data_IF_172132043408
#
_entry.id   IF_172132043408
#
_cell.length_a   1.000
_cell.length_b   1.000
_cell.length_c   1.000
_cell.angle_alpha   90.00
_cell.angle_beta   90.00
_cell.angle_gamma   90.00
#
_symmetry.space_group_name_H-M   'P 1'
#
loop_
_entity.id
_entity.type
_entity.pdbx_description
1 polymer ?
#
# COMPACT_ATOMS: atom_id res chain seq x y z
N UNK A 1 7.66 19.44 5.24
CA UNK A 1 9.49 19.16 4.36
C UNK A 1 9.50 18.62 2.94
N UNK A 2 10.55 18.85 2.56
CA UNK A 2 10.73 17.70 1.48
C UNK A 2 11.57 16.39 1.65
N UNK A 3 11.14 15.23 1.35
CA UNK A 3 11.53 13.98 1.50
C UNK A 3 12.77 13.94 1.70
N UNK A 4 13.43 13.52 2.11
CA UNK A 4 14.79 12.80 2.21
C UNK A 4 15.16 11.32 1.62
N UNK A 5 15.71 11.09 0.08
CA UNK A 5 15.57 10.01 -0.47
C UNK A 5 16.96 9.03 -0.08
N UNK A 6 16.53 7.98 0.60
CA UNK A 6 18.06 6.70 0.77
C UNK A 6 17.54 6.03 -0.16
N UNK A 7 18.65 4.73 0.82
CA UNK A 7 18.42 3.67 -0.23
C UNK A 7 19.14 2.63 1.17
N UNK A 8 18.70 1.22 1.13
CA UNK A 8 18.52 0.46 2.11
C UNK A 8 19.24 -1.07 1.81
N UNK A 9 20.15 -1.58 1.97
CA UNK A 9 20.42 -3.26 1.50
C UNK A 9 20.02 -4.26 2.76
N UNK A 10 19.04 -4.97 2.61
CA UNK A 10 17.94 -5.92 3.27
C UNK A 10 18.94 -7.22 3.58
N UNK A 11 19.36 -7.82 4.34
CA UNK A 11 19.38 -9.11 4.76
C UNK A 11 18.63 -10.25 3.61
N UNK A 12 17.72 -9.86 3.21
CA UNK A 12 16.90 -10.57 2.38
C UNK A 12 17.78 -10.82 1.39
N UNK A 13 18.85 -9.66 0.63
CA UNK A 13 19.28 -9.71 -0.25
C UNK A 13 18.57 -8.64 -1.41
N UNK A 14 17.75 -7.53 -1.19
CA UNK A 14 17.61 -6.79 -1.42
C UNK A 14 18.04 -5.33 -1.54
N UNK A 15 18.10 -4.33 -2.01
CA UNK A 15 18.25 -3.13 -1.88
C UNK A 15 17.09 -2.16 -2.86
N UNK A 16 16.32 -1.55 -1.69
CA UNK A 16 15.37 -0.42 -1.88
C UNK A 16 15.78 1.08 -1.53
N UNK A 17 15.35 1.63 -2.81
CA UNK A 17 15.18 2.88 -2.36
C UNK A 17 14.20 3.42 -1.63
N UNK A 18 14.11 4.26 -0.57
CA UNK A 18 12.65 4.74 -0.06
C UNK A 18 12.99 6.68 0.62
N UNK A 19 11.85 7.06 0.09
CA UNK A 19 11.76 8.46 0.75
C UNK A 19 11.07 8.27 2.42
N UNK A 20 12.25 9.37 2.92
CA UNK A 20 12.31 9.50 4.56
C UNK A 20 11.76 11.13 4.92
N UNK A 21 10.54 11.54 5.64
CA UNK A 21 10.08 12.27 5.94
C UNK A 21 9.33 12.40 7.34
N UNK A 22 9.83 14.12 8.28
CA UNK A 22 8.63 14.15 9.25
C UNK A 22 10.04 13.77 10.41
N UNK A 23 9.82 14.40 12.25
CA UNK A 23 10.99 14.38 12.76
C UNK A 23 11.13 12.70 13.45
N UNK A 24 12.02 12.34 13.38
CA UNK A 24 12.31 11.05 14.22
C UNK A 24 11.85 10.33 15.44
N UNK A 25 11.17 11.49 16.23
CA UNK A 25 10.37 11.40 17.23
C UNK A 25 9.36 11.61 17.24
N UNK A 26 8.48 11.63 15.89
CA UNK A 26 7.25 11.35 15.46
C UNK A 26 6.98 9.71 15.24
N UNK A 27 5.77 9.63 15.80
CA UNK A 27 5.10 8.01 15.12
C UNK A 27 5.75 7.38 14.17
N UNK A 28 6.54 6.30 14.04
CA UNK A 28 6.96 5.62 12.49
C UNK A 28 5.61 5.21 12.27
N UNK A 29 5.76 5.52 10.50
CA UNK A 29 4.50 5.03 9.34
C UNK A 29 5.09 4.32 8.72
N UNK A 30 5.09 3.26 8.46
CA UNK A 30 5.61 2.24 6.95
C UNK A 30 4.54 2.60 5.89
N UNK A 31 4.52 3.26 4.80
CA UNK A 31 3.59 3.49 3.08
C UNK A 31 4.08 2.65 2.30
N UNK A 32 2.99 1.05 1.95
CA UNK A 32 3.50 0.19 1.34
C UNK A 32 2.48 0.62 -0.33
N UNK A 33 3.16 0.61 -1.54
CA UNK A 33 2.07 1.17 -2.49
C UNK A 33 1.68 -0.30 -3.33
N UNK A 34 1.20 0.43 -4.39
CA UNK A 34 0.39 -0.40 -5.08
C UNK A 34 1.50 -1.72 -6.04
N UNK A 35 1.16 -2.50 -6.82
CA UNK A 35 2.17 -2.91 -8.04
C UNK A 35 2.21 -2.30 -8.70
N UNK A 36 3.29 -2.46 -9.75
CA UNK A 36 3.81 -1.61 -10.24
C UNK A 36 4.31 0.32 -9.70
N UNK A 37 4.26 0.25 -8.90
CA UNK A 37 4.26 1.84 -8.25
C UNK A 37 5.66 1.97 -7.40
N UNK A 38 6.15 3.33 -6.88
CA UNK A 38 7.03 3.21 -6.11
C UNK A 38 6.37 4.24 -5.16
N UNK A 39 7.63 4.84 -4.52
CA UNK A 39 7.40 6.26 -3.21
C UNK A 39 6.51 7.27 -3.58
N UNK A 40 6.69 6.83 -5.03
CA UNK A 40 6.29 8.37 -5.67
C UNK A 40 4.78 8.41 -5.30
N UNK A 41 3.92 6.87 -5.04
CA UNK A 41 2.85 7.03 -5.20
C UNK A 41 1.75 7.81 -3.91
N UNK A 42 3.06 7.68 -2.80
CA UNK A 42 2.32 8.68 -1.56
C UNK A 42 3.11 10.19 -1.49
N UNK A 43 4.05 10.48 -2.52
CA UNK A 43 4.37 11.88 -2.61
C UNK A 43 4.10 13.68 -2.86
N UNK A 44 2.45 13.16 -3.26
CA UNK A 44 1.89 13.91 -2.66
C UNK A 44 0.90 14.25 -1.48
N UNK A 45 0.67 12.84 -0.33
CA UNK A 45 0.58 12.58 0.72
C UNK A 45 1.53 13.44 1.38
N UNK A 46 2.96 12.74 1.18
CA UNK A 46 3.67 13.12 2.14
C UNK A 46 4.02 14.71 2.28
N UNK A 47 3.81 15.60 1.03
CA UNK A 47 3.54 16.82 1.13
C UNK A 47 3.30 17.71 2.31
N UNK A 48 1.71 16.98 2.79
CA UNK A 48 0.86 16.99 3.93
C UNK A 48 0.95 17.01 5.35
N UNK A 49 1.48 15.53 5.56
CA UNK A 49 2.07 15.03 6.37
C UNK A 49 2.53 15.63 7.95
N UNK A 50 1.96 16.07 9.12
CA UNK A 50 2.76 16.69 10.08
C UNK A 50 3.79 15.77 10.41
N UNK A 51 4.79 16.75 10.93
CA UNK A 51 6.05 16.10 11.30
C UNK A 51 5.70 15.28 12.55
N UNK A 52 4.92 15.05 13.08
CA UNK A 52 4.46 14.02 14.11
C UNK A 52 4.51 12.81 13.74
N UNK A 53 4.19 12.51 12.36
CA UNK A 53 4.37 11.11 11.49
C UNK A 53 5.88 10.72 11.17
N UNK A 54 7.05 10.05 11.53
CA UNK A 54 8.24 9.25 10.82
C UNK A 54 7.92 8.95 9.70
N UNK A 55 7.12 9.00 8.98
CA UNK A 55 7.17 8.60 7.07
C UNK A 55 7.87 7.91 6.49
N UNK A 56 8.01 6.65 6.37
CA UNK A 56 8.84 5.59 5.73
C UNK A 56 8.43 5.41 4.32
N UNK A 57 8.69 5.27 3.31
CA UNK A 57 8.17 5.30 2.11
C UNK A 57 9.01 4.33 1.04
N UNK A 58 9.56 3.27 1.24
CA UNK A 58 9.73 1.91 0.47
C UNK A 58 9.43 1.92 -0.58
N UNK A 59 10.40 2.09 -1.77
CA UNK A 59 10.09 1.14 -3.24
C UNK A 59 10.33 -0.35 -2.80
N UNK A 60 9.12 -1.29 -3.23
CA UNK A 60 8.86 -2.72 -2.89
C UNK A 60 10.00 -2.78 -3.90
N UNK A 61 10.19 -4.29 -3.35
CA UNK A 61 11.44 -5.29 -4.17
C UNK A 61 10.52 -5.09 -5.97
N UNK A 62 11.33 -5.36 -6.87
CA UNK A 62 10.80 -5.60 -8.01
C UNK A 62 10.53 -4.17 -8.87
N UNK A 63 10.48 -3.54 -7.90
CA UNK A 63 9.19 -2.10 -8.28
C UNK A 63 11.13 -1.36 -9.01
N UNK A 64 10.15 -0.18 -9.08
CA UNK A 64 10.97 1.49 -9.48
C UNK A 64 12.56 0.85 -9.53
N UNK A 65 13.50 1.53 -9.17
CA UNK A 65 14.73 1.77 -8.98
C UNK A 65 15.33 0.40 -8.02
N UNK A 66 14.17 -0.36 -6.91
CA UNK A 66 14.53 -1.67 -6.18
C UNK A 66 14.93 -2.72 -7.00
N UNK A 67 16.25 -3.58 -6.33
CA UNK A 67 16.41 -4.87 -6.49
C UNK A 67 15.50 -5.89 -7.42
N UNK A 68 15.83 -6.37 -7.99
CA UNK A 68 14.32 -7.05 -8.90
C UNK A 68 14.53 -8.85 -9.36
N UNK A 69 14.97 -9.56 -7.72
CA UNK A 69 15.14 -10.73 -7.41
C UNK A 69 14.16 -11.56 -8.91
N UNK A 70 14.65 -12.91 -8.91
CA UNK A 70 13.78 -14.06 -10.00
C UNK A 70 12.77 -14.41 -9.45
N UNK A 71 12.61 -14.54 -8.19
CA UNK A 71 11.63 -15.01 -7.58
C UNK A 71 11.20 -14.08 -6.33
N UNK A 72 10.15 -14.45 -5.49
CA UNK A 72 9.53 -14.17 -4.24
C UNK A 72 8.74 -12.35 -4.06
N UNK A 73 7.60 -12.98 -4.65
CA UNK A 73 6.83 -11.42 -5.28
C UNK A 73 5.31 -11.94 -4.21
N UNK A 74 5.06 -12.99 -3.43
CA UNK A 74 4.00 -12.87 -2.40
C UNK A 74 3.76 -12.26 -1.92
N UNK A 75 2.46 -11.85 -0.88
CA UNK A 75 2.77 -10.64 -0.11
C UNK A 75 3.36 -11.12 1.10
N UNK A 76 3.77 -12.08 1.68
CA UNK A 76 4.66 -12.40 2.57
C UNK A 76 6.21 -12.07 2.38
N UNK A 77 6.62 -12.35 0.87
CA UNK A 77 7.92 -12.31 0.73
C UNK A 77 7.99 -10.22 0.62
N UNK A 78 7.13 -9.80 0.42
CA UNK A 78 6.87 -8.42 0.88
C UNK A 78 7.23 -8.09 1.77
N UNK A 79 5.83 -8.59 2.92
CA UNK A 79 6.07 -8.77 4.39
C UNK A 79 7.39 -9.30 4.66
N UNK A 80 8.03 -9.90 4.69
CA UNK A 80 9.34 -10.26 5.20
C UNK A 80 10.64 -9.13 4.83
N UNK A 81 10.44 -8.71 3.86
CA UNK A 81 11.44 -7.38 3.22
C UNK A 81 10.81 -5.78 4.14
N UNK A 82 9.78 -5.74 4.50
CA UNK A 82 9.46 -5.00 4.99
C UNK A 82 10.07 -4.69 6.39
N UNK A 83 9.81 -5.75 7.44
CA UNK A 83 10.50 -6.62 8.76
C UNK A 83 11.87 -6.28 8.90
N UNK A 84 12.57 -6.50 7.48
CA UNK A 84 14.34 -6.81 7.84
C UNK A 84 13.86 -5.01 7.58
N UNK A 85 13.39 -3.90 6.50
CA UNK A 85 13.62 -2.83 6.44
C UNK A 85 13.42 -2.03 7.66
N UNK A 86 12.00 -2.75 8.38
CA UNK A 86 12.62 -1.62 10.06
C UNK A 86 13.84 -2.19 10.91
N UNK A 87 13.90 -3.12 10.68
CA UNK A 87 15.20 -3.46 11.50
C UNK A 87 16.57 -2.52 11.39
N UNK A 88 16.58 -2.63 9.52
CA UNK A 88 17.92 -1.84 8.82
C UNK A 88 17.72 -0.30 9.04
N UNK A 89 16.43 0.40 9.83
CA UNK A 89 16.40 1.62 9.98
C UNK A 89 16.23 1.74 11.22
N UNK A 90 15.78 0.99 12.30
CA UNK A 90 16.30 0.93 13.71
C UNK A 90 14.98 1.46 14.33
N UNK A 91 13.81 0.37 13.63
CA UNK A 91 12.10 0.91 14.39
C UNK A 91 11.49 -0.24 14.64
N UNK A 92 11.05 -0.24 15.33
CA UNK A 92 10.92 -0.91 16.43
C UNK A 92 9.46 -1.82 16.16
N UNK A 93 8.71 -0.42 15.90
CA UNK A 93 7.16 -0.78 15.48
C UNK A 93 6.64 0.30 15.10
N UNK A 94 5.72 0.21 13.80
CA UNK A 94 4.81 1.44 13.18
C UNK A 94 3.56 1.20 12.80
N UNK A 95 3.30 2.12 11.95
CA UNK A 95 1.86 1.96 11.84
C UNK A 95 1.95 1.80 10.13
N UNK A 96 1.14 0.77 9.54
CA UNK A 96 1.47 0.39 8.58
C UNK A 96 0.48 0.68 7.42
N UNK A 97 0.60 1.54 6.20
CA UNK A 97 -0.13 2.55 5.96
C UNK A 97 -0.72 1.57 4.01
N UNK A 98 -1.26 0.63 3.73
CA UNK A 98 -0.89 0.23 2.52
C UNK A 98 -2.42 0.45 1.51
N UNK A 99 -1.45 1.18 0.27
CA UNK A 99 -2.39 1.42 -0.68
C UNK A 99 -3.27 0.26 -2.02
N UNK A 100 -4.04 0.10 -2.14
CA UNK A 100 -4.46 -0.68 -2.64
C UNK A 100 -3.93 -2.61 -2.59
N UNK A 101 -3.16 -2.87 -3.55
CA UNK A 101 -2.21 -4.42 -3.30
C UNK A 101 -1.27 -4.04 -2.22
N UNK A 102 -0.83 -3.24 -1.55
CA UNK A 102 0.07 -2.81 -0.22
C UNK A 102 -0.62 -3.27 0.92
N UNK A 103 -2.12 -3.39 0.82
CA UNK A 103 -2.89 -3.32 1.91
C UNK A 103 -2.56 -5.30 2.23
N UNK A 104 -2.72 -6.08 0.97
CA UNK A 104 -2.09 -7.28 1.30
C UNK A 104 -0.49 -7.67 2.11
N UNK A 105 0.13 -6.46 2.13
CA UNK A 105 1.32 -6.86 2.32
C UNK A 105 1.19 -6.48 4.34
N UNK A 106 0.45 -5.47 4.18
CA UNK A 106 0.40 -4.50 6.12
C UNK A 106 -0.44 -5.54 6.48
N UNK A 107 -1.51 -5.60 5.97
CA UNK A 107 -2.49 -7.19 6.92
C UNK A 107 -1.34 -8.50 7.04
N UNK A 108 -0.54 -8.81 6.51
CA UNK A 108 0.45 -10.10 7.08
C UNK A 108 1.49 -9.52 7.63
N UNK A 109 1.98 -8.13 7.76
CA UNK A 109 3.07 -7.61 8.45
C UNK A 109 1.66 -7.66 10.15
N UNK A 110 0.98 -7.15 10.23
CA UNK A 110 -0.17 -6.83 10.90
C UNK A 110 -1.01 -8.06 12.17
N UNK A 111 -0.70 -9.57 10.85
CA UNK A 111 -1.08 -10.78 11.35
C UNK A 111 0.23 -11.72 11.77
N UNK A 112 0.97 -11.77 11.39
CA UNK A 112 2.26 -12.26 11.38
C UNK A 112 3.64 -11.36 12.44
N UNK A 113 3.39 -10.29 12.38
CA UNK A 113 4.17 -9.61 13.54
C UNK A 113 3.29 -8.17 14.02
N UNK A 114 1.99 -9.25 14.99
CA UNK A 114 1.36 -7.70 16.18
C UNK A 114 2.42 -6.89 16.69
N UNK A 115 3.51 -7.39 17.43
CA UNK A 115 4.16 -6.64 18.48
C UNK A 115 4.88 -5.90 17.44
N UNK A 116 5.08 -5.64 15.84
CA UNK A 116 5.49 -4.75 15.32
C UNK A 116 4.48 -4.08 15.11
N UNK A 117 3.43 -3.78 15.07
CA UNK A 117 2.34 -3.27 14.55
C UNK A 117 1.16 -2.59 15.41
N UNK A 118 1.67 -1.07 15.20
CA UNK A 118 0.80 0.38 16.07
C UNK A 118 -0.37 0.19 15.40
N UNK A 119 -0.38 -0.11 14.25
CA UNK A 119 -1.95 0.27 13.74
C UNK A 119 -1.81 -0.06 12.05
N UNK A 120 -2.86 0.00 11.42
CA UNK A 120 -2.99 -0.46 10.29
C UNK A 120 -4.30 0.28 9.56
N UNK A 121 -3.80 0.84 8.32
CA UNK A 121 -4.54 1.70 7.48
C UNK A 121 -4.50 1.01 6.02
N UNK A 122 -5.70 0.43 5.84
CA UNK A 122 -5.87 0.00 4.44
C UNK A 122 -6.88 1.09 3.54
N UNK A 123 -5.56 1.62 2.97
CA UNK A 123 -5.78 2.52 1.36
C UNK A 123 -6.68 1.64 0.28
N UNK A 124 -8.07 2.25 -0.17
CA UNK A 124 -8.52 1.42 -1.15
C UNK A 124 -7.86 -0.28 -1.34
N UNK A 125 -7.81 -1.28 -0.33
CA UNK A 125 -7.50 -2.49 -0.64
C UNK A 125 -8.31 -3.62 -1.05
N UNK A 126 -8.13 -4.46 -1.51
CA UNK A 126 -8.76 -5.50 -2.21
C UNK A 126 -9.27 -6.23 -1.12
N UNK A 127 -10.40 -6.72 -0.16
CA UNK A 127 -10.96 -8.19 0.38
C UNK A 127 -9.90 -9.09 0.50
N UNK A 128 -10.26 -9.90 -1.06
CA UNK A 128 -9.38 -10.57 -1.89
C UNK A 128 -9.95 -11.01 -2.99
N UNK A 129 -8.33 -11.45 -4.25
CA UNK A 129 -8.44 -11.97 -5.13
C UNK A 129 -8.99 -12.80 -5.83
N UNK A 130 -9.23 -13.64 -4.84
CA UNK A 130 -9.86 -15.42 -5.32
C UNK A 130 -11.05 -15.38 -5.88
N UNK A 131 -11.16 -15.83 -6.31
CA UNK A 131 -12.74 -16.42 -6.91
C UNK A 131 -13.48 -15.49 -7.63
N UNK A 132 -12.90 -14.33 -8.00
CA UNK A 132 -13.45 -13.18 -8.79
C UNK A 132 -13.20 -13.44 -10.77
N UNK A 133 -14.43 -13.75 -11.55
CA UNK A 133 -14.14 -13.90 -13.25
C UNK A 133 -13.72 -13.24 -13.44
N UNK A 134 -14.02 -11.68 -13.16
CA UNK A 134 -13.45 -10.55 -14.05
C UNK A 134 -11.94 -10.25 -14.03
N UNK A 135 -11.19 -10.80 -12.45
CA UNK A 135 -9.85 -10.84 -12.21
C UNK A 135 -8.86 -12.22 -12.62
N UNK A 136 -9.76 -13.56 -13.33
CA UNK A 136 -9.56 -14.38 -13.70
C UNK A 136 -9.28 -14.02 -15.13
N UNK A 137 -10.21 -13.80 -15.88
CA UNK A 137 -10.20 -13.09 -17.01
C UNK A 137 -9.11 -11.98 -17.31
N UNK A 138 -8.69 -11.04 -16.77
CA UNK A 138 -8.02 -9.83 -16.61
C UNK A 138 -6.53 -10.84 -16.32
N UNK A 139 -6.44 -12.17 -15.84
CA UNK A 139 -4.90 -12.83 -15.34
C UNK A 139 -5.12 -13.44 -16.53
N UNK A 140 -6.02 -13.86 -17.43
CA UNK A 140 -5.44 -14.84 -18.71
C UNK A 140 -5.57 -14.20 -20.31
N UNK A 141 -6.22 -12.94 -20.07
CA UNK A 141 -6.23 -12.17 -21.46
C UNK A 141 -4.80 -11.39 -21.20
N UNK A 142 -4.40 -10.72 -20.19
CA UNK A 142 -3.42 -9.30 -19.84
C UNK A 142 -2.30 -9.95 -19.63
N UNK A 143 -2.71 -10.21 -18.16
CA UNK A 143 -1.63 -10.28 -17.35
C UNK A 143 -0.13 -11.52 -17.27
N UNK A 144 -1.37 -12.53 -17.64
CA UNK A 144 -0.38 -13.94 -17.84
C UNK A 144 0.47 -13.75 -19.14
N UNK A 145 0.46 -13.10 -20.20
CA UNK A 145 0.61 -12.72 -21.76
C UNK A 145 1.40 -11.95 -21.76
N UNK A 146 1.69 -11.00 -20.67
CA UNK A 146 2.66 -10.18 -20.82
C UNK A 146 3.90 -10.44 -20.81
N UNK A 147 4.54 -8.75 -22.02
CA UNK A 147 6.01 -9.07 -22.36
C UNK A 147 6.90 -8.10 -22.51
N UNK A 148 8.05 -7.93 -22.05
CA UNK A 148 8.09 -6.90 -22.34
C UNK A 148 8.86 -6.29 -23.76
N UNK A 149 8.95 -4.88 -24.19
CA UNK A 149 8.76 -3.52 -22.82
C UNK A 149 7.58 -3.83 -23.02
N UNK A 150 6.59 -3.52 -21.30
CA UNK A 150 5.30 -3.16 -21.43
C UNK A 150 4.51 -2.01 -22.45
N UNK A 151 3.32 -2.25 -22.96
CA UNK A 151 2.78 -1.01 -24.04
C UNK A 151 2.89 0.07 -22.66
N UNK A 152 2.96 1.19 -22.53
CA UNK A 152 2.93 2.54 -22.28
C UNK A 152 1.93 3.06 -22.26
N UNK A 153 0.48 2.55 -23.26
CA UNK A 153 -0.55 2.89 -23.30
C UNK A 153 -0.82 1.79 -22.61
N UNK A 154 -1.23 0.80 -22.13
CA UNK A 154 -1.68 -0.20 -21.02
C UNK A 154 -1.64 0.41 -20.06
N UNK A 155 -0.23 0.71 -19.55
CA UNK A 155 0.19 0.94 -17.75
C UNK A 155 -0.86 2.96 -17.50
N UNK A 156 -0.90 3.26 -18.28
CA UNK A 156 -1.58 4.48 -18.88
C UNK A 156 -3.15 4.60 -18.06
N UNK A 157 -3.95 3.40 -18.81
CA UNK A 157 -4.77 3.27 -18.93
C UNK A 157 -5.56 2.62 -17.67
N UNK A 158 -4.39 2.14 -17.27
CA UNK A 158 -4.33 1.14 -15.99
C UNK A 158 -4.25 2.21 -15.07
N UNK A 159 -3.75 3.32 -14.87
CA UNK A 159 -3.02 3.91 -14.01
C UNK A 159 -4.40 5.46 -13.60
N UNK A 160 -4.97 5.99 -15.09
CA UNK A 160 -6.15 6.25 -15.14
C UNK A 160 -7.08 6.07 -14.97
N UNK A 161 -7.49 4.30 -15.04
CA UNK A 161 -8.66 3.91 -14.62
C UNK A 161 -9.00 3.82 -13.40
N UNK A 162 -8.13 4.00 -12.02
CA UNK A 162 -7.88 4.10 -10.81
C UNK A 162 -8.43 5.67 -10.46
N UNK A 163 -8.70 6.14 -11.43
CA UNK A 163 -9.16 8.06 -10.90
C UNK A 163 -10.25 8.31 -11.20
N UNK A 164 -11.59 8.87 -10.32
CA UNK A 164 -12.18 9.85 -10.62
C UNK A 164 -12.15 10.94 -10.61
N UNK A 165 -11.57 11.72 -10.05
CA UNK A 165 -10.84 13.33 -10.30
C UNK A 165 -9.60 13.53 -11.04
N UNK A 166 -9.26 14.12 -11.65
CA UNK A 166 -8.03 14.36 -12.32
C UNK A 166 -7.08 14.94 -11.23
N UNK A 167 -5.81 14.54 -11.61
CA UNK A 167 -4.13 14.76 -10.76
C UNK A 167 -3.30 15.14 -11.68
N UNK A 168 -2.07 16.17 -10.99
CA UNK A 168 -1.29 17.24 -12.03
C UNK A 168 -0.78 16.34 -12.80
N UNK A 169 -0.92 16.95 -13.89
CA UNK A 169 -0.29 15.73 -15.47
C UNK A 169 1.24 15.24 -14.78
N UNK A 170 2.01 16.36 -13.99
CA UNK A 170 3.61 15.85 -14.36
C UNK A 170 3.76 14.77 -12.87
N UNK A 171 2.49 14.44 -11.99
CA UNK A 171 2.49 13.75 -11.14
C UNK A 171 2.52 12.49 -11.65
N UNK A 172 1.21 12.36 -12.41
CA UNK A 172 0.53 11.57 -13.17
C UNK A 172 1.69 10.69 -14.41
N UNK A 173 2.12 11.47 -14.65
CA UNK A 173 3.62 10.92 -15.72
C UNK A 173 4.65 10.44 -15.08
N UNK A 174 4.96 10.66 -14.11
CA UNK A 174 6.06 10.43 -13.29
C UNK A 174 5.51 8.82 -12.46
N UNK A 175 4.02 8.79 -11.79
CA UNK A 175 3.22 7.51 -11.86
C UNK A 175 3.28 6.44 -13.16
N UNK A 176 3.02 6.86 -13.99
CA UNK A 176 3.13 6.18 -15.24
C UNK A 176 4.85 5.65 -15.66
N UNK A 177 5.68 6.71 -16.06
CA UNK A 177 7.38 5.86 -15.63
C UNK A 177 7.57 5.17 -14.63
N UNK A 178 7.25 5.25 -13.69
CA UNK A 178 7.44 4.24 -12.50
C UNK A 178 6.92 3.11 -12.68
N UNK A 179 5.36 2.91 -13.55
CA UNK A 179 4.45 1.92 -13.40
C UNK A 179 5.22 1.14 -15.00
N UNK A 180 6.58 1.51 -15.39
CA UNK A 180 6.81 1.23 -16.62
C UNK A 180 8.11 0.49 -16.69
N UNK A 181 9.04 0.80 -15.47
CA UNK A 181 10.06 0.65 -14.63
C UNK A 181 10.63 -1.00 -13.99
N UNK A 182 9.10 -1.50 -13.40
CA UNK A 182 9.31 -3.22 -13.07
C UNK A 182 8.80 -3.95 -14.67
N UNK A 183 9.81 -4.80 -15.14
CA UNK A 183 9.21 -5.58 -15.82
C UNK A 183 8.19 -6.45 -16.26
N UNK A 184 7.82 -7.02 -17.37
CA UNK A 184 6.40 -7.79 -17.24
C UNK A 184 6.60 -9.18 -16.27
N UNK A 185 8.08 -10.41 -16.13
CA UNK A 185 7.49 -11.09 -15.09
C UNK A 185 7.40 -10.50 -13.51
N UNK A 186 8.00 -8.90 -13.24
CA UNK A 186 7.25 -8.86 -11.96
C UNK A 186 6.16 -8.49 -12.00
N UNK A 187 5.08 -7.39 -12.53
CA UNK A 187 3.96 -7.94 -12.92
C UNK A 187 3.34 -8.92 -12.61
N UNK A 188 3.57 -10.43 -14.23
CA UNK A 188 2.81 -11.25 -13.47
C UNK A 188 3.42 -11.93 -11.97
N UNK A 189 4.62 -11.82 -11.48
CA UNK A 189 4.77 -12.50 -10.84
C UNK A 189 3.95 -12.45 -9.33
N UNK A 190 3.76 -10.82 -9.16
CA UNK A 190 3.38 -9.94 -7.80
C UNK A 190 1.94 -10.36 -7.80
N UNK A 191 0.95 -10.25 -9.23
CA UNK A 191 -0.15 -10.78 -9.35
C UNK A 191 -0.85 -11.50 -9.25
N UNK A 192 -0.02 -13.18 -9.69
CA UNK A 192 -0.43 -14.23 -8.99
C UNK A 192 0.03 -14.21 -7.74
N UNK A 193 0.95 -14.17 -6.77
CA UNK A 193 0.83 -13.94 -5.18
C UNK A 193 -0.14 -13.18 -4.97
N UNK A 194 -1.16 -12.48 -5.43
CA UNK A 194 -2.33 -11.40 -5.12
C UNK A 194 -3.18 -12.60 -5.40
N UNK A 195 -3.41 -12.78 -6.59
CA UNK A 195 -4.32 -14.08 -6.62
C UNK A 195 -4.41 -15.77 -5.40
N UNK A 196 -3.48 -15.73 -5.07
CA UNK A 196 -3.12 -16.59 -4.84
C UNK A 196 -2.96 -16.72 -3.16
N UNK A 197 -3.16 -15.45 -2.18
CA UNK A 197 -3.34 -14.92 -1.38
C UNK A 197 -4.80 -15.51 -0.56
N UNK A 198 -4.66 -15.75 0.62
CA UNK A 198 -5.41 -16.52 1.03
C UNK A 198 -5.60 -15.59 2.36
N UNK A 199 -5.22 -14.52 2.26
CA UNK A 199 -4.64 -13.92 3.89
C UNK A 199 -6.14 -13.20 4.32
N UNK A 200 -7.31 -13.30 3.82
CA UNK A 200 -8.85 -12.71 4.18
C UNK A 200 -8.99 -13.27 5.42
N UNK A 201 -8.61 -15.05 5.76
CA UNK A 201 -9.21 -16.03 6.29
C UNK A 201 -8.65 -15.81 7.81
N UNK A 202 -7.83 -14.90 7.75
CA UNK A 202 -6.76 -14.61 9.01
C UNK A 202 -7.10 -13.26 9.82
N UNK A 203 -7.78 -12.54 8.83
CA UNK A 203 -7.97 -10.80 9.28
C UNK A 203 -8.45 -10.70 10.96
N UNK A 204 -8.77 -11.84 10.95
CA UNK A 204 -9.35 -11.75 12.60
C UNK A 204 -8.17 -11.54 13.80
N UNK A 205 -6.94 -12.40 13.61
CA UNK A 205 -5.66 -12.35 13.64
C UNK A 205 -5.11 -10.78 14.31
N UNK A 206 -5.64 -9.69 13.31
CA UNK A 206 -5.88 -8.32 13.47
C UNK A 206 -5.72 -7.71 14.81
N UNK A 207 -5.22 -7.32 15.60
CA UNK A 207 -5.66 -6.78 16.88
C UNK A 207 -5.49 -5.30 16.80
N UNK A 208 -4.13 -4.79 15.71
CA UNK A 208 -3.87 -3.55 15.71
C UNK A 208 -5.47 -2.47 15.09
N UNK A 209 -5.58 -1.29 15.99
CA UNK A 209 -6.33 -0.54 15.18
C UNK A 209 -6.42 -0.33 14.02
N UNK A 210 -7.25 0.03 13.17
CA UNK A 210 -7.23 -0.55 11.73
C UNK A 210 -8.60 0.55 11.25
N UNK A 211 -7.48 1.06 10.34
CA UNK A 211 -8.41 2.27 9.26
C UNK A 211 -8.56 1.83 7.89
N UNK A 212 -9.54 1.46 7.70
CA UNK A 212 -10.12 1.15 6.10
C UNK A 212 -10.67 2.60 5.27
N UNK A 213 -9.96 2.50 4.80
CA UNK A 213 -10.65 3.79 3.83
C UNK A 213 -10.63 3.29 2.19
N UNK A 214 -11.95 3.94 1.50
CA UNK A 214 -12.49 3.82 0.00
C UNK A 214 -13.09 5.26 -0.35
N UNK A 215 -12.78 4.82 -1.38
CA UNK A 215 -13.76 6.50 -2.19
C UNK A 215 -14.83 5.70 -3.31
N UNK A 216 -15.88 6.58 -2.85
CA UNK A 216 -17.04 5.64 -3.70
C UNK A 216 -17.29 6.32 -5.10
N UNK A 217 -16.66 6.20 -5.73
CA UNK A 217 -16.35 6.32 -7.09
C UNK A 217 -15.21 5.03 -7.75
N UNK A 218 -14.89 4.23 -6.46
CA UNK A 218 -13.51 3.02 -6.72
C UNK A 218 -14.48 2.57 -8.12
N UNK A 219 -13.36 2.66 -9.49
CA UNK A 219 -13.76 1.32 -10.42
C UNK A 219 -13.28 -0.12 -9.84
N UNK A 220 -12.71 0.05 -9.59
CA UNK A 220 -11.32 -1.25 -9.17
C UNK A 220 -12.18 -2.29 -8.12
N UNK A 221 -12.81 -1.71 -7.47
CA UNK A 221 -13.30 -2.06 -5.91
C UNK A 221 -14.79 -2.05 -5.45
N UNK A 222 -15.64 -3.10 -5.31
CA UNK A 222 -16.98 -2.72 -4.38
C UNK A 222 -16.78 -1.89 -3.15
N UNK A 223 -17.17 -1.73 -2.78
CA UNK A 223 -18.30 -1.30 -1.51
C UNK A 223 -17.83 -2.33 -0.26
N UNK A 224 -18.21 -3.29 -0.78
CA UNK A 224 -18.71 -4.79 -0.61
C UNK A 224 -17.39 -5.69 -0.02
N UNK A 225 -16.23 -5.50 -0.50
CA UNK A 225 -15.13 -5.44 -0.25
C UNK A 225 -14.09 -5.13 1.12
N UNK A 226 -14.62 -3.48 1.56
CA UNK A 226 -14.41 -2.93 2.37
C UNK A 226 -15.30 -3.44 3.49
N UNK A 227 -16.60 -3.57 3.38
CA UNK A 227 -17.37 -3.81 4.28
C UNK A 227 -16.91 -5.21 4.85
N UNK A 228 -17.06 -6.09 4.30
CA UNK A 228 -16.29 -7.52 4.08
C UNK A 228 -15.02 -7.61 5.35
N UNK A 229 -13.83 -6.42 4.87
CA UNK A 229 -12.34 -6.34 5.72
C UNK A 229 -13.10 -6.31 7.20
N UNK A 230 -13.84 -4.67 7.14
CA UNK A 230 -14.31 -3.78 8.47
C UNK A 230 -14.78 -4.88 9.12
N UNK A 231 -15.30 -5.86 9.23
CA UNK A 231 -17.01 -6.85 9.55
C UNK A 231 -15.05 -7.88 10.38
N UNK A 232 -14.69 -8.34 9.14
CA UNK A 232 -13.12 -9.25 9.54
C UNK A 232 -11.87 -9.25 10.29
N UNK A 233 -13.07 -8.04 10.77
CA UNK A 233 -11.01 -7.19 11.50
C UNK A 233 -11.70 -6.59 12.92
N UNK A 234 -11.55 -7.04 14.05
CA UNK A 234 -11.82 -6.83 15.05
C UNK A 234 -12.36 -5.40 15.91
N UNK A 235 -11.00 -4.15 15.72
CA UNK A 235 -10.74 -3.38 15.67
C UNK A 235 -10.77 -2.53 14.65
N UNK A 236 -11.28 -2.38 13.28
CA UNK A 236 -11.75 -1.35 12.81
C UNK A 236 -12.73 -0.44 12.28
N UNK A 237 -12.75 0.44 11.96
CA UNK A 237 -13.75 1.13 11.21
C UNK A 237 -13.84 1.57 9.68
N UNK A 238 -14.64 1.78 9.19
CA UNK A 238 -14.68 2.12 7.62
C UNK A 238 -14.83 3.63 7.65
N UNK A 239 -13.70 4.34 6.55
CA UNK A 239 -13.78 5.71 6.00
C UNK A 239 -14.02 5.86 4.44
N UNK A 240 -15.26 6.67 4.24
CA UNK A 240 -16.19 6.65 2.73
C UNK A 240 -15.23 8.08 2.52
N UNK A 241 -15.02 8.13 1.26
CA UNK A 241 -14.71 9.59 0.63
C UNK A 241 -15.83 9.48 -0.38
N UNK A 242 -16.70 10.38 -0.54
CA UNK A 242 -17.69 10.53 -1.16
C UNK A 242 -16.87 11.55 -2.48
N UNK A 243 -17.21 10.86 -3.79
CA UNK A 243 -16.54 11.40 -5.10
C UNK A 243 -15.57 11.06 -5.02
N UNK A 244 -14.39 10.28 -5.00
CA UNK A 244 -13.35 9.86 -5.03
C UNK A 244 -13.15 8.62 -5.31
N UNK A 245 -11.71 8.17 -6.14
CA UNK A 245 -11.57 6.80 -7.24
C UNK A 245 -10.85 6.09 -6.12
N UNK A 246 -10.61 5.08 -6.87
CA UNK A 246 -9.44 3.86 -6.23
C UNK A 246 -8.43 4.46 -5.66
N UNK A 247 -7.63 5.34 -6.39
CA UNK A 247 -6.23 6.25 -5.83
C UNK A 247 -6.39 7.92 -5.34
N UNK A 248 -7.77 7.30 -4.58
CA UNK A 248 -8.47 8.51 -3.73
C UNK A 248 -6.61 9.42 -3.14
N UNK A 249 -5.85 8.94 -2.73
CA UNK A 249 -4.72 9.42 -1.75
C UNK A 249 -3.82 9.84 -3.37
N UNK A 250 -4.08 10.32 -4.19
CA UNK A 250 -3.67 10.85 -5.26
C UNK A 250 -4.06 11.96 -5.62
N UNK A 251 -5.71 11.87 -5.33
CA UNK A 251 -6.65 12.82 -5.67
C UNK A 251 -7.05 14.24 -4.28
N UNK A 252 -7.19 13.33 -3.12
CA UNK A 252 -7.36 14.21 -1.83
C UNK A 252 -6.38 14.05 -0.66
N UNK A 253 -4.98 14.39 -1.65
CA UNK A 253 -3.39 14.07 -0.67
C UNK A 253 -3.57 14.93 0.98
N UNK A 254 -4.00 15.88 0.93
CA UNK A 254 -4.63 16.99 2.57
C UNK A 254 -5.26 16.06 2.89
N UNK A 255 -7.06 15.86 2.55
CA UNK A 255 -7.77 14.61 3.22
C UNK A 255 -6.71 13.24 3.92
N UNK A 256 -6.48 12.56 2.80
CA UNK A 256 -5.60 11.32 3.36
C UNK A 256 -4.41 11.61 4.82
N UNK A 257 -3.70 12.95 4.38
CA UNK A 257 -2.65 12.82 5.34
C UNK A 257 -3.56 13.62 7.11
N UNK A 258 -4.28 14.19 6.51
CA UNK A 258 -5.33 14.70 8.12
C UNK A 258 -5.98 13.02 8.60
N UNK A 259 -6.47 12.35 7.89
CA UNK A 259 -7.29 11.04 8.22
C UNK A 259 -6.36 10.08 8.60
N UNK A 260 -4.70 10.18 8.24
CA UNK A 260 -3.84 9.06 8.47
C UNK A 260 -3.56 9.83 9.65
N UNK A 261 -3.27 11.61 10.21
CA UNK A 261 -3.03 12.10 11.63
C UNK A 261 -3.77 11.75 12.51
N UNK A 262 -5.13 11.60 12.23
CA UNK A 262 -6.56 12.01 13.23
C UNK A 262 -6.08 10.15 14.11
N UNK A 263 -6.15 9.10 12.74
CA UNK A 263 -5.82 7.33 12.76
C UNK A 263 -4.48 7.74 14.11
N UNK A 264 -3.03 8.04 13.33
CA UNK A 264 -2.16 8.09 14.72
C UNK A 264 -2.31 8.70 15.68
N UNK A 265 -3.02 9.58 16.42
CA UNK A 265 -3.16 10.75 17.60
C UNK A 265 -4.32 9.35 18.37
N UNK A 266 -5.02 8.80 17.83
CA UNK A 266 -6.24 8.14 18.36
C UNK A 266 -5.75 6.68 18.80
N UNK A 267 -3.93 6.25 18.43
CA UNK A 267 -3.65 5.19 18.92
C UNK A 267 -2.93 5.31 20.47
N UNK A 268 -2.34 6.72 20.52
CA UNK A 268 -1.88 7.25 21.37
C UNK A 268 -2.65 7.45 22.79
N UNK A 269 -3.97 7.80 22.57
CA UNK A 269 -5.43 8.35 23.82
C UNK A 269 -5.23 6.84 24.89
N UNK A 270 -5.37 7.00 25.58
CA UNK A 270 -6.01 5.31 26.53
C UNK A 270 -7.63 5.46 26.08
N UNK A 271 -7.33 4.19 25.65
CA UNK A 271 -8.89 3.56 25.03
C UNK A 271 -9.80 3.57 26.72
N UNK A 272 -10.82 4.47 26.84
CA UNK A 272 -11.53 4.16 27.71
C UNK A 272 -12.13 2.55 27.57
N UNK A 273 -12.30 1.94 28.80
CA UNK A 273 -12.54 0.74 28.87
C UNK A 273 -14.19 1.18 29.12
N UNK A 274 -15.05 0.88 27.96
CA UNK A 274 -16.07 0.67 28.57
C UNK A 274 -16.45 -0.77 28.86
N UNK A 275 -16.93 -0.70 30.44
CA UNK A 275 -17.62 -1.37 31.40
C UNK A 275 -18.82 -1.81 30.69
#
# INVERSE_FOLDING_TARGET
MAPVLKSVRLPTGVTLPYAEQGDPAGVPMLFLHAIADSWHSFERVLAHLPDSIHAFVPTQRGHGDATRPATGYRPADFAADMLAFLDAVAVEAAVFAGGSSGGFIGRRLAIDHPERTLGLVLLGSPATLQGKPDLLELWHSTLATLTDPIDPQLVRDFAQSCLAQPVPAPFFETIVQENLKPPARVWTATFKGLLEDNSFRELHHINAPTLVVWGDQDAILPRSDQESMTAAIPNSRLLVYPGAGHAFYWESPERVAGDLAAHVADLGSPRAQSD
#
